data_IF_391583706983
#
_entry.id   IF_391583706983
#
_cell.length_a   1.000
_cell.length_b   1.000
_cell.length_c   1.000
_cell.angle_alpha   90.00
_cell.angle_beta   90.00
_cell.angle_gamma   90.00
#
_symmetry.space_group_name_H-M   'P 1'
#
loop_
_entity.id
_entity.type
_entity.pdbx_description
1 polymer ?
#
# COMPACT_ATOMS: atom_id res chain seq x y z
N UNK A 1 26.07 -18.94 9.97
CA UNK A 1 24.81 -18.33 9.44
C UNK A 1 23.75 -19.38 9.86
N UNK A 2 22.46 -18.78 9.99
CA UNK A 2 21.49 -19.93 10.37
C UNK A 2 20.94 -20.05 8.89
N UNK A 3 20.98 -21.75 8.40
CA UNK A 3 20.07 -22.12 7.69
C UNK A 3 18.79 -22.43 7.63
N UNK A 4 17.91 -22.37 6.47
CA UNK A 4 16.30 -22.35 6.63
C UNK A 4 16.79 -24.42 6.25
N UNK A 5 15.71 -24.73 7.58
CA UNK A 5 15.51 -25.92 8.00
C UNK A 5 13.95 -26.63 7.40
N UNK A 6 13.75 -25.80 7.54
CA UNK A 6 11.77 -26.11 7.41
C UNK A 6 11.25 -24.80 6.84
N UNK A 7 10.42 -25.35 5.82
CA UNK A 7 9.29 -24.51 5.41
C UNK A 7 7.82 -24.84 5.25
N UNK A 8 7.21 -24.18 5.93
CA UNK A 8 5.70 -24.55 5.93
C UNK A 8 4.53 -23.87 5.59
N UNK A 9 3.36 -23.97 5.94
CA UNK A 9 2.71 -23.12 4.56
C UNK A 9 0.94 -23.81 5.04
N UNK A 10 0.28 -23.22 5.34
CA UNK A 10 -1.46 -23.15 5.33
C UNK A 10 -2.61 -22.18 5.12
N UNK A 11 -3.40 -22.27 4.58
CA UNK A 11 -4.20 -21.00 4.51
C UNK A 11 -4.64 -20.70 5.47
N UNK A 12 -5.23 -19.48 5.53
CA UNK A 12 -5.59 -18.34 6.46
C UNK A 12 -6.96 -17.63 6.22
N UNK A 13 -7.65 -16.74 6.78
CA UNK A 13 -8.56 -16.51 6.18
C UNK A 13 -7.82 -14.52 6.31
N UNK A 14 -8.24 -13.91 5.37
CA UNK A 14 -8.24 -12.19 4.99
C UNK A 14 -9.53 -11.46 5.67
N UNK A 15 -9.01 -9.98 5.91
CA UNK A 15 -10.29 -9.57 6.18
C UNK A 15 -11.44 -9.24 5.29
N UNK A 16 -11.18 -10.03 4.81
CA UNK A 16 -12.95 -10.09 4.18
C UNK A 16 -13.27 -11.70 3.89
N UNK A 17 -12.75 -12.55 4.86
CA UNK A 17 -13.13 -13.95 4.82
C UNK A 17 -12.89 -14.86 3.67
N UNK A 18 -12.06 -14.07 2.95
CA UNK A 18 -11.11 -14.51 1.39
C UNK A 18 -10.08 -15.54 2.29
N UNK A 19 -9.89 -17.44 1.53
CA UNK A 19 -8.36 -17.53 1.84
C UNK A 19 -6.77 -17.09 1.18
N UNK A 20 -6.19 -17.28 2.10
CA UNK A 20 -4.97 -16.27 2.17
C UNK A 20 -3.71 -17.55 2.23
N UNK A 21 -2.84 -17.18 1.75
CA UNK A 21 -1.51 -18.17 2.60
C UNK A 21 -0.76 -17.06 2.77
N UNK A 22 -0.22 -18.21 4.40
CA UNK A 22 0.28 -18.08 5.42
C UNK A 22 1.89 -18.88 5.30
N UNK A 23 2.93 -18.59 5.43
CA UNK A 23 4.36 -19.38 5.56
C UNK A 23 4.91 -18.97 6.56
N UNK A 24 5.42 -19.93 7.08
CA UNK A 24 6.29 -20.51 8.24
C UNK A 24 7.76 -20.69 7.85
N UNK A 25 8.84 -20.47 8.23
CA UNK A 25 10.44 -20.59 8.15
C UNK A 25 10.73 -20.81 9.24
N UNK A 26 11.43 -21.78 9.48
CA UNK A 26 11.95 -22.56 11.04
C UNK A 26 13.47 -22.73 10.39
N UNK A 27 14.80 -21.90 10.74
CA UNK A 27 16.20 -22.06 10.78
C UNK A 27 16.59 -22.80 11.98
N UNK A 28 17.78 -23.70 11.44
CA UNK A 28 18.70 -24.75 11.89
C UNK A 28 19.08 -24.29 13.81
N UNK A 29 19.00 -22.98 13.95
CA UNK A 29 19.37 -22.23 15.60
C UNK A 29 17.39 -22.46 16.15
N UNK A 30 16.67 -22.83 15.69
CA UNK A 30 15.06 -22.86 16.03
C UNK A 30 14.52 -21.51 16.19
N UNK A 31 15.23 -20.60 15.22
CA UNK A 31 14.56 -19.21 14.90
C UNK A 31 13.82 -19.35 13.93
N UNK A 32 12.43 -18.75 14.24
CA UNK A 32 11.10 -18.85 13.32
C UNK A 32 10.46 -17.44 13.05
N UNK A 33 10.33 -17.62 11.25
CA UNK A 33 9.65 -16.37 10.98
C UNK A 33 8.27 -16.68 10.24
N UNK A 34 7.13 -16.12 10.24
CA UNK A 34 5.64 -16.25 9.89
C UNK A 34 5.55 -14.65 8.95
N UNK A 35 4.96 -15.10 7.72
CA UNK A 35 4.87 -14.16 7.18
C UNK A 35 3.21 -14.55 6.30
N UNK A 36 2.04 -13.30 6.50
CA UNK A 36 0.60 -13.76 6.13
C UNK A 36 0.94 -12.93 4.60
N UNK A 37 -0.14 -13.38 3.42
CA UNK A 37 0.63 -12.67 1.93
C UNK A 37 -0.94 -11.52 1.95
N UNK A 38 -0.87 -10.42 1.88
CA UNK A 38 -2.39 -9.72 1.40
C UNK A 38 -2.95 -10.23 -0.09
N UNK A 39 -4.04 -9.73 -0.37
CA UNK A 39 -4.52 -9.97 -1.30
C UNK A 39 -5.42 -8.70 -1.78
N UNK A 40 -5.32 -8.45 -3.07
CA UNK A 40 -6.19 -7.68 -3.58
C UNK A 40 -7.55 -7.69 -3.83
N UNK A 41 -8.57 -6.59 -4.29
CA UNK A 41 -10.34 -6.55 -4.55
C UNK A 41 -9.97 -6.32 -6.33
N UNK A 42 -9.13 -5.05 -6.69
CA UNK A 42 -8.45 -4.45 -7.56
C UNK A 42 -7.25 -5.01 -7.60
N UNK A 43 -6.96 -5.61 -9.24
CA UNK A 43 -5.60 -6.08 -9.73
C UNK A 43 -5.27 -5.00 -11.00
N UNK A 44 -3.55 -4.29 -11.19
CA UNK A 44 -3.48 -3.79 -12.36
C UNK A 44 -3.20 -5.23 -13.18
N UNK A 45 -3.55 -4.69 -14.41
CA UNK A 45 -2.78 -5.95 -15.68
C UNK A 45 -1.46 -6.71 -15.29
N UNK A 46 -0.67 -6.29 -14.58
CA UNK A 46 0.48 -6.40 -14.72
C UNK A 46 1.14 -6.80 -13.63
N UNK A 47 0.34 -7.43 -12.90
CA UNK A 47 0.60 -7.52 -11.31
C UNK A 47 1.14 -8.55 -11.19
N UNK A 48 1.69 -9.55 -10.60
CA UNK A 48 2.57 -10.95 -10.28
C UNK A 48 1.00 -11.83 -10.27
N UNK A 49 0.86 -13.04 -10.35
CA UNK A 49 -0.21 -13.77 -10.69
C UNK A 49 -0.53 -14.64 -9.05
N UNK A 50 -1.52 -13.94 -8.18
CA UNK A 50 -2.07 -14.56 -7.70
C UNK A 50 -2.45 -16.10 -7.83
N UNK A 51 -1.91 -17.22 -7.22
CA UNK A 51 -2.80 -18.52 -7.37
C UNK A 51 -3.75 -18.79 -6.77
N UNK A 52 -5.23 -18.72 -7.41
CA UNK A 52 -6.62 -19.20 -7.07
C UNK A 52 -6.40 -20.76 -7.26
N UNK A 53 -7.63 -21.45 -6.25
CA UNK A 53 -8.10 -22.80 -7.34
C UNK A 53 -8.66 -23.24 -8.30
N UNK A 54 -9.51 -22.59 -7.95
CA UNK A 54 -10.86 -21.81 -8.66
C UNK A 54 -11.94 -23.31 -8.24
N UNK A 55 -12.78 -23.75 -8.76
CA UNK A 55 -13.97 -24.37 -8.45
C UNK A 55 -14.52 -24.05 -7.49
N UNK A 56 -15.48 -25.13 -6.67
CA UNK A 56 -16.76 -24.68 -6.00
C UNK A 56 -15.81 -24.45 -4.30
N UNK A 57 -14.97 -24.79 -3.98
CA UNK A 57 -13.99 -24.87 -2.71
C UNK A 57 -13.92 -22.99 -2.47
N UNK A 58 -14.37 -22.67 -1.17
CA UNK A 58 -14.25 -20.86 -1.37
C UNK A 58 -14.76 -20.13 -2.72
N UNK A 59 -15.58 -20.72 -3.33
CA UNK A 59 -16.06 -20.12 -4.46
C UNK A 59 -15.14 -20.04 -5.63
N UNK A 60 -13.95 -20.88 -5.68
CA UNK A 60 -12.53 -20.54 -6.31
C UNK A 60 -11.58 -19.54 -5.97
N UNK A 61 -12.15 -19.25 -4.60
CA UNK A 61 -10.90 -18.40 -4.03
C UNK A 61 -9.80 -19.02 -3.10
N UNK A 62 -10.01 -20.75 -2.91
CA UNK A 62 -8.63 -21.48 -2.73
C UNK A 62 -7.52 -21.02 -2.58
N UNK A 63 -6.93 -21.39 -1.46
CA UNK A 63 -5.27 -21.00 -2.13
C UNK A 63 -4.55 -22.45 -1.60
N UNK A 64 -5.01 -24.03 -1.59
CA UNK A 64 -4.32 -24.95 -1.45
C UNK A 64 -3.24 -25.24 -2.62
N UNK A 65 -3.43 -25.15 -3.32
CA UNK A 65 -2.33 -25.56 -4.58
C UNK A 65 -1.08 -24.59 -4.34
N UNK A 66 -1.53 -23.20 -3.78
CA UNK A 66 -0.14 -22.10 -3.74
C UNK A 66 0.55 -23.22 -2.47
N UNK A 67 -0.20 -23.33 -1.41
CA UNK A 67 0.31 -24.07 -0.47
C UNK A 67 1.35 -25.16 -0.51
N UNK A 68 0.51 -26.27 -1.33
CA UNK A 68 1.27 -27.34 -2.00
C UNK A 68 2.14 -27.09 -2.98
N UNK A 69 2.21 -25.80 -3.59
CA UNK A 69 3.73 -25.62 -4.05
C UNK A 69 4.63 -25.02 -3.33
N UNK A 70 4.31 -24.48 -1.76
CA UNK A 70 5.20 -23.79 -1.25
C UNK A 70 5.72 -24.69 -0.42
N UNK A 71 5.09 -26.16 0.07
CA UNK A 71 5.92 -27.58 0.97
C UNK A 71 6.60 -28.22 -0.04
N UNK A 72 5.67 -28.92 -1.43
CA UNK A 72 6.03 -29.52 -2.13
C UNK A 72 7.20 -29.33 -3.18
N UNK A 73 7.32 -28.29 -3.75
CA UNK A 73 8.09 -27.16 -4.97
C UNK A 73 9.57 -26.25 -4.37
N UNK A 74 8.79 -25.46 -3.50
CA UNK A 74 9.20 -24.36 -2.94
C UNK A 74 10.44 -25.12 -1.91
N UNK A 75 9.95 -25.60 -1.22
CA UNK A 75 10.78 -25.74 0.34
C UNK A 75 11.87 -26.91 0.24
N UNK A 76 11.72 -27.85 -0.93
CA UNK A 76 13.06 -28.39 -0.93
C UNK A 76 14.11 -27.69 -1.78
N UNK A 77 13.93 -27.12 -1.92
CA UNK A 77 15.19 -26.23 -3.48
C UNK A 77 15.40 -24.98 -2.33
N UNK A 78 14.50 -24.30 -1.36
CA UNK A 78 15.08 -23.45 0.07
C UNK A 78 16.16 -24.23 0.89
N UNK A 79 15.83 -25.16 1.55
CA UNK A 79 16.04 -25.62 2.30
C UNK A 79 17.57 -26.16 2.32
N UNK A 80 18.23 -25.70 3.55
CA UNK A 80 19.64 -26.01 3.69
C UNK A 80 20.29 -24.65 2.91
N UNK A 81 19.43 -23.81 2.33
CA UNK A 81 19.88 -22.21 2.00
C UNK A 81 20.21 -20.97 3.12
N UNK A 82 21.27 -20.47 3.30
CA UNK A 82 21.64 -19.57 4.10
C UNK A 82 20.50 -18.74 3.85
N UNK A 83 19.52 -19.04 5.46
CA UNK A 83 18.52 -17.20 5.30
C UNK A 83 18.63 -15.56 5.24
N UNK A 84 20.42 -15.45 5.05
CA UNK A 84 20.94 -14.33 5.21
C UNK A 84 21.25 -13.66 3.71
N UNK A 85 21.07 -14.72 2.74
CA UNK A 85 21.33 -14.41 1.85
C UNK A 85 19.78 -14.78 0.88
N UNK A 86 18.80 -13.24 1.12
CA UNK A 86 17.94 -12.93 0.45
C UNK A 86 17.44 -13.20 -0.69
N UNK A 87 18.33 -11.96 -1.53
CA UNK A 87 18.41 -12.36 -2.83
C UNK A 87 18.47 -13.43 -3.86
N UNK A 88 19.70 -14.45 -2.99
CA UNK A 88 19.84 -15.77 -3.55
C UNK A 88 18.34 -16.37 -3.38
N UNK A 89 17.61 -16.79 -2.29
CA UNK A 89 16.78 -17.30 -1.95
C UNK A 89 15.52 -17.06 -2.81
N UNK A 90 15.43 -15.61 -2.69
CA UNK A 90 14.25 -14.92 -4.16
C UNK A 90 14.20 -15.45 -5.45
N UNK A 91 15.52 -15.20 -5.80
CA UNK A 91 15.98 -15.70 -7.14
C UNK A 91 16.25 -17.28 -7.42
N UNK A 92 16.02 -17.78 -6.64
CA UNK A 92 15.63 -19.67 -6.76
C UNK A 92 14.41 -20.02 -6.72
N UNK A 93 13.81 -19.37 -6.14
CA UNK A 93 12.04 -18.96 -6.57
C UNK A 93 11.82 -18.66 -7.59
N UNK A 94 12.02 -17.77 -8.01
CA UNK A 94 11.61 -17.14 -9.61
C UNK A 94 11.95 -17.80 -10.32
N UNK A 95 13.21 -18.57 -10.76
CA UNK A 95 14.18 -19.30 -11.73
C UNK A 95 13.16 -20.55 -11.00
N UNK A 96 13.06 -21.43 -10.43
CA UNK A 96 11.88 -22.31 -10.29
C UNK A 96 10.79 -22.08 -10.71
N UNK A 97 9.95 -20.57 -10.49
CA UNK A 97 8.80 -20.69 -11.03
C UNK A 97 8.75 -20.32 -13.07
N UNK A 98 10.00 -19.82 -13.26
CA UNK A 98 10.41 -19.98 -14.97
C UNK A 98 9.19 -18.45 -15.58
N UNK A 99 8.53 -18.12 -15.34
CA UNK A 99 7.00 -16.94 -15.69
C UNK A 99 7.68 -15.42 -15.29
N UNK A 100 7.22 -14.58 -16.38
CA UNK A 100 7.48 -13.59 -15.64
C UNK A 100 6.77 -13.14 -13.92
N UNK A 101 5.70 -13.62 -14.88
CA UNK A 101 4.63 -13.02 -13.53
C UNK A 101 4.25 -14.20 -12.75
N UNK A 102 5.13 -14.88 -11.84
CA UNK A 102 5.29 -15.70 -11.22
C UNK A 102 3.63 -16.94 -11.51
N UNK A 103 3.43 -17.02 -12.48
CA UNK A 103 2.22 -17.86 -12.71
C UNK A 103 2.31 -19.06 -12.41
N UNK A 104 3.21 -20.29 -12.73
CA UNK A 104 3.15 -21.53 -11.95
C UNK A 104 3.38 -21.81 -11.00
N UNK A 105 4.19 -20.85 -9.99
CA UNK A 105 4.14 -21.45 -8.58
C UNK A 105 3.04 -20.77 -7.83
N UNK A 106 2.37 -19.05 -8.52
CA UNK A 106 1.55 -18.38 -7.55
C UNK A 106 2.84 -17.16 -7.09
N UNK A 107 2.78 -15.81 -7.38
CA UNK A 107 3.51 -14.70 -6.62
C UNK A 107 3.03 -14.63 -4.62
N UNK A 108 1.48 -15.48 -4.85
CA UNK A 108 1.35 -15.56 -2.80
C UNK A 108 2.48 -16.59 -2.43
N UNK A 109 2.10 -17.35 -2.89
CA UNK A 109 3.41 -18.72 -2.52
C UNK A 109 4.71 -18.23 -2.59
N UNK A 110 5.42 -17.46 -3.81
CA UNK A 110 6.83 -16.95 -3.30
C UNK A 110 6.79 -15.76 -2.39
N UNK A 111 5.86 -15.06 -2.33
CA UNK A 111 6.11 -14.01 -1.36
C UNK A 111 6.10 -14.37 0.33
N UNK A 112 5.15 -15.18 0.67
CA UNK A 112 4.96 -15.77 1.91
C UNK A 112 6.62 -16.33 2.19
N UNK A 113 7.19 -17.47 1.62
CA UNK A 113 8.28 -17.65 1.46
C UNK A 113 9.57 -16.86 1.91
N UNK A 114 9.26 -15.50 0.56
CA UNK A 114 10.31 -14.51 0.72
C UNK A 114 10.11 -13.80 2.07
N UNK A 115 9.14 -13.71 2.50
CA UNK A 115 8.86 -12.41 3.46
C UNK A 115 8.91 -13.37 5.11
N UNK A 116 8.65 -14.70 5.24
CA UNK A 116 8.83 -15.63 6.59
C UNK A 116 10.32 -15.90 6.39
N UNK A 117 11.50 -16.26 5.50
CA UNK A 117 12.57 -15.64 5.62
C UNK A 117 13.46 -14.63 6.06
N UNK A 118 12.66 -13.67 5.04
CA UNK A 118 13.56 -12.14 6.11
C UNK A 118 12.64 -11.89 7.45
N UNK A 119 12.49 -12.04 8.30
CA UNK A 119 11.46 -12.46 9.39
C UNK A 119 12.50 -13.47 10.00
N UNK A 120 12.43 -14.45 10.15
CA UNK A 120 12.96 -15.62 10.82
C UNK A 120 14.56 -15.44 10.84
N UNK A 121 14.98 -14.33 9.45
CA UNK A 121 16.50 -14.39 9.54
C UNK A 121 16.92 -12.78 10.40
N UNK A 122 15.93 -12.44 10.99
CA UNK A 122 15.84 -11.35 11.58
C UNK A 122 15.63 -11.20 13.26
N UNK A 123 14.88 -13.02 13.61
CA UNK A 123 14.96 -13.29 14.64
C UNK A 123 16.03 -13.84 15.03
N UNK A 124 16.72 -14.71 14.04
CA UNK A 124 17.81 -15.31 14.33
C UNK A 124 19.46 -14.46 14.38
N UNK A 125 19.07 -12.94 13.90
CA UNK A 125 20.00 -12.39 14.63
C UNK A 125 19.52 -11.34 15.59
N UNK A 126 18.42 -11.62 16.35
CA UNK A 126 18.16 -10.87 17.53
C UNK A 126 17.84 -9.27 17.21
N UNK A 127 17.31 -9.27 16.17
CA UNK A 127 16.87 -8.09 15.77
C UNK A 127 15.77 -7.42 15.33
N UNK A 128 14.99 -6.48 15.30
CA UNK A 128 13.15 -6.39 15.10
C UNK A 128 13.67 -6.22 13.10
N UNK A 129 12.93 -6.72 12.32
CA UNK A 129 12.80 -6.71 11.23
C UNK A 129 13.23 -5.36 10.19
N UNK A 130 12.58 -4.37 10.73
CA UNK A 130 12.93 -3.04 9.82
C UNK A 130 14.49 -2.96 10.34
N UNK A 131 15.21 -3.26 11.65
CA UNK A 131 16.29 -3.05 11.34
C UNK A 131 17.24 -4.15 11.01
N UNK A 132 17.07 -4.94 10.63
CA UNK A 132 17.59 -6.09 9.88
C UNK A 132 17.72 -5.75 8.55
N UNK A 133 17.03 -5.52 7.83
CA UNK A 133 16.60 -4.86 6.68
C UNK A 133 17.29 -3.04 6.13
N UNK A 134 16.90 -2.69 7.15
CA UNK A 134 17.28 -1.03 6.21
C UNK A 134 18.74 -0.57 7.41
N UNK A 135 18.78 -1.53 8.41
CA UNK A 135 20.37 -1.35 8.86
C UNK A 135 20.07 0.03 9.60
N UNK A 136 20.94 0.86 10.17
CA UNK A 136 21.14 1.82 11.19
C UNK A 136 20.61 3.27 10.46
N UNK A 137 20.53 3.21 9.08
CA UNK A 137 19.46 4.17 8.07
C UNK A 137 17.74 3.91 8.59
N UNK A 138 17.48 2.77 8.71
CA UNK A 138 15.92 2.99 8.95
C UNK A 138 15.68 3.39 10.26
N UNK A 139 15.29 4.85 10.23
CA UNK A 139 14.95 5.63 11.03
C UNK A 139 13.67 6.63 10.82
N UNK A 140 13.13 6.53 10.12
CA UNK A 140 12.11 7.53 9.05
C UNK A 140 10.57 7.13 9.52
N UNK A 141 10.15 7.49 10.82
CA UNK A 141 8.46 7.34 10.35
C UNK A 141 7.72 7.59 9.78
N UNK A 142 7.12 6.61 8.85
CA UNK A 142 5.93 7.40 7.67
C UNK A 142 4.74 8.38 7.83
N UNK A 143 4.99 9.36 7.69
CA UNK A 143 2.96 9.84 7.18
C UNK A 143 2.27 8.46 6.98
N UNK A 144 1.18 8.25 7.95
CA UNK A 144 0.29 7.71 7.48
C UNK A 144 -0.96 8.57 6.82
N UNK A 145 -1.26 7.80 5.67
CA UNK A 145 -2.02 8.36 4.47
C UNK A 145 -3.47 7.44 4.86
N UNK A 146 -4.68 7.83 5.65
CA UNK A 146 -5.70 7.30 6.27
C UNK A 146 -6.59 7.63 5.99
N UNK A 147 -6.96 6.51 4.72
CA UNK A 147 -8.29 5.84 4.44
C UNK A 147 -9.33 6.79 5.25
N UNK A 148 -10.08 7.41 5.23
CA UNK A 148 -11.16 7.79 6.33
C UNK A 148 -12.81 7.91 5.17
N UNK A 149 -12.83 8.16 3.79
CA UNK A 149 -13.73 8.09 3.36
C UNK A 149 -13.68 7.38 2.39
N UNK A 150 -14.90 6.55 1.85
CA UNK A 150 -14.72 5.70 0.84
C UNK A 150 -15.49 5.37 -0.20
N UNK A 151 -15.28 5.51 -1.56
CA UNK A 151 -16.01 5.36 -2.87
C UNK A 151 -15.75 4.19 -3.80
N UNK A 152 -16.22 4.49 -5.12
CA UNK A 152 -15.26 3.61 -6.05
C UNK A 152 -15.75 2.06 -6.05
N UNK A 153 -14.74 1.34 -6.19
CA UNK A 153 -14.70 0.02 -5.88
C UNK A 153 -14.47 -1.01 -4.06
N UNK A 154 -14.39 0.37 -3.63
CA UNK A 154 -14.42 -0.31 -1.86
C UNK A 154 -15.43 0.30 -1.05
N UNK A 155 -16.29 0.53 -1.95
CA UNK A 155 -17.58 0.85 -0.95
C UNK A 155 -18.74 0.85 -2.34
N UNK A 156 -19.79 0.38 -1.54
CA UNK A 156 -21.43 0.67 -2.43
C UNK A 156 -22.03 1.94 -2.19
N UNK A 157 -21.50 3.18 -2.87
CA UNK A 157 -21.67 4.39 -2.87
C UNK A 157 -21.91 5.01 -4.20
N UNK A 158 -22.53 6.51 -4.53
CA UNK A 158 -22.51 7.28 -5.93
C UNK A 158 -20.97 7.95 -5.78
N UNK A 159 -20.24 7.30 -4.98
CA UNK A 159 -18.97 8.62 -4.94
C UNK A 159 -17.69 7.71 -6.52
N UNK A 160 -17.02 8.18 -6.75
CA UNK A 160 -16.69 7.70 -8.11
C UNK A 160 -14.87 7.10 -7.91
N UNK A 161 -14.39 8.68 -7.02
CA UNK A 161 -13.04 8.45 -6.48
C UNK A 161 -12.97 7.28 -5.92
N UNK A 162 -12.03 6.51 -5.57
CA UNK A 162 -12.32 5.49 -4.43
C UNK A 162 -11.96 5.29 -2.99
N UNK A 163 -10.59 6.08 -2.73
CA UNK A 163 -10.46 6.86 -1.29
C UNK A 163 -10.23 8.38 -1.58
N UNK A 164 -10.64 8.81 -0.01
CA UNK A 164 -10.32 10.09 0.68
C UNK A 164 -9.23 10.17 1.75
N UNK A 165 -8.18 10.54 1.75
CA UNK A 165 -7.35 10.26 3.04
C UNK A 165 -6.91 12.00 3.63
N UNK A 166 -6.73 11.56 4.68
CA UNK A 166 -5.99 12.37 5.36
C UNK A 166 -4.10 12.25 5.74
N UNK A 167 -3.42 13.44 5.71
CA UNK A 167 -2.36 12.99 6.06
C UNK A 167 -1.96 14.03 7.08
N UNK A 168 -1.14 13.51 8.57
CA UNK A 168 -0.85 14.75 9.25
C UNK A 168 0.32 14.74 9.57
N UNK A 169 0.30 15.96 8.68
CA UNK A 169 1.89 16.45 7.90
C UNK A 169 2.89 17.09 9.20
N UNK A 170 1.71 17.84 9.91
CA UNK A 170 2.08 18.45 10.92
C UNK A 170 2.46 18.25 12.32
N UNK A 171 2.64 17.17 12.47
CA UNK A 171 2.95 16.24 13.74
C UNK A 171 4.01 16.08 13.97
N UNK A 172 4.30 16.37 15.30
CA UNK A 172 5.83 16.43 15.83
C UNK A 172 6.73 14.77 15.67
N UNK A 173 5.44 13.54 15.88
CA UNK A 173 5.88 12.64 15.88
C UNK A 173 4.65 11.66 15.26
N UNK A 174 5.27 10.19 15.27
CA UNK A 174 4.22 9.01 14.25
C UNK A 174 3.01 9.50 15.76
N UNK A 175 3.06 8.79 16.61
CA UNK A 175 2.28 8.75 17.96
C UNK A 175 1.61 10.11 17.88
N UNK A 176 1.68 11.40 17.61
CA UNK A 176 0.64 12.34 17.51
C UNK A 176 0.13 13.05 16.44
N UNK A 177 0.73 11.78 15.15
CA UNK A 177 0.33 12.13 13.91
C UNK A 177 -0.54 10.91 13.95
N UNK A 178 -1.02 9.65 14.31
CA UNK A 178 -2.11 8.59 14.66
C UNK A 178 -3.24 9.03 15.54
N UNK A 179 -2.64 9.99 16.76
CA UNK A 179 -3.39 10.47 17.47
C UNK A 179 -4.62 11.03 16.99
N UNK A 180 -4.26 12.70 16.01
CA UNK A 180 -4.66 13.50 15.21
C UNK A 180 -5.69 12.67 14.25
N UNK A 181 -5.06 11.58 13.55
CA UNK A 181 -5.82 10.78 12.66
C UNK A 181 -7.08 10.26 13.47
N UNK A 182 -7.18 9.74 14.25
CA UNK A 182 -8.19 8.87 15.08
C UNK A 182 -9.02 10.16 15.68
N UNK A 183 -8.63 11.09 15.87
CA UNK A 183 -9.87 12.56 16.76
C UNK A 183 -10.88 12.75 15.23
N UNK A 184 -9.82 13.40 13.99
CA UNK A 184 -10.56 13.44 13.14
C UNK A 184 -11.38 12.23 12.76
N UNK A 185 -11.22 10.90 12.59
CA UNK A 185 -11.86 9.89 11.87
C UNK A 185 -13.29 10.32 12.67
N UNK A 186 -13.21 10.78 13.86
CA UNK A 186 -14.67 10.62 15.01
C UNK A 186 -15.02 11.62 14.62
N UNK A 187 -14.41 12.60 14.46
CA UNK A 187 -14.84 13.83 13.99
C UNK A 187 -15.96 13.50 12.86
N UNK A 188 -15.34 13.14 11.75
CA UNK A 188 -16.10 12.95 10.00
C UNK A 188 -17.53 12.18 10.60
N UNK A 189 -17.18 11.04 11.66
CA UNK A 189 -18.46 10.12 12.07
C UNK A 189 -19.63 10.94 12.90
N UNK A 190 -18.96 11.77 13.51
CA UNK A 190 -20.07 12.52 14.18
C UNK A 190 -20.67 13.65 12.90
N UNK A 191 -19.70 14.45 12.54
CA UNK A 191 -20.21 14.83 10.59
C UNK A 191 -21.22 14.37 10.36
N UNK A 192 -20.96 12.65 10.08
CA UNK A 192 -21.94 12.18 8.71
C UNK A 192 -22.98 11.98 9.69
N UNK A 193 -23.47 11.44 11.28
CA UNK A 193 -24.50 11.48 11.77
C UNK A 193 -25.28 12.34 11.73
N UNK A 194 -24.80 13.44 11.95
CA UNK A 194 -25.57 15.16 11.54
C UNK A 194 -26.32 15.75 10.68
N UNK A 195 -25.55 15.10 10.03
CA UNK A 195 -26.12 15.04 8.45
C UNK A 195 -27.31 14.06 7.81
N UNK A 196 -27.64 12.85 8.85
CA UNK A 196 -28.50 11.74 8.66
C UNK A 196 -27.92 11.27 7.44
N UNK A 197 -26.18 10.44 7.41
CA UNK A 197 -25.24 10.58 6.13
C UNK A 197 -25.01 9.42 6.96
N UNK A 198 -25.05 7.79 6.00
CA UNK A 198 -24.28 6.68 6.58
C UNK A 198 -23.22 6.53 7.38
N UNK A 199 -22.98 5.85 7.83
CA UNK A 199 -21.46 5.99 8.82
C UNK A 199 -21.15 4.42 9.31
N UNK A 200 -21.70 3.38 8.12
CA UNK A 200 -21.08 1.89 7.60
C UNK A 200 -19.79 2.33 6.85
N UNK A 201 -18.66 1.58 7.41
CA UNK A 201 -17.16 1.51 6.75
C UNK A 201 -17.09 0.17 5.81
N UNK A 202 -16.44 0.66 4.64
CA UNK A 202 -15.72 -0.21 3.74
C UNK A 202 -15.14 -1.00 4.18
N UNK A 203 -14.02 -1.78 3.36
CA UNK A 203 -13.36 -2.79 3.44
C UNK A 203 -11.96 -2.28 3.93
N UNK A 204 -11.47 -1.37 4.65
CA UNK A 204 -10.25 -0.69 4.52
C UNK A 204 -11.00 0.16 6.06
N UNK A 205 -11.77 0.54 6.44
CA UNK A 205 -12.43 1.35 7.33
C UNK A 205 -12.85 2.76 7.17
N UNK A 206 -12.32 2.98 6.11
CA UNK A 206 -12.98 4.50 5.71
C UNK A 206 -14.88 4.30 6.14
N UNK A 207 -15.40 5.51 5.86
CA UNK A 207 -16.70 5.72 5.70
C UNK A 207 -17.24 5.86 4.52
N UNK A 208 -18.64 5.50 4.01
CA UNK A 208 -19.18 5.12 3.10
C UNK A 208 -20.67 5.72 3.23
N UNK A 209 -20.63 6.57 2.72
CA UNK A 209 -22.20 7.54 2.69
C UNK A 209 -21.86 7.64 0.96
N UNK A 210 -23.25 7.98 0.77
CA UNK A 210 -23.77 8.19 -0.38
C UNK A 210 -23.99 9.84 -0.21
N UNK A 211 -23.06 10.85 -1.54
CA UNK A 211 -22.99 11.89 -1.69
C UNK A 211 -22.97 12.80 -2.94
N UNK A 212 -23.67 13.84 -3.28
CA UNK A 212 -24.02 14.44 -4.46
C UNK A 212 -22.76 14.70 -5.12
N UNK A 213 -21.74 14.36 -4.83
CA UNK A 213 -20.34 14.79 -5.68
C UNK A 213 -19.21 14.07 -5.07
N UNK A 214 -17.61 14.10 -5.51
CA UNK A 214 -16.47 13.83 -5.15
C UNK A 214 -16.06 14.88 -4.25
N UNK A 215 -16.40 16.11 -4.40
CA UNK A 215 -16.20 17.36 -4.02
C UNK A 215 -16.98 16.80 -2.44
N UNK A 216 -17.82 16.93 -2.72
CA UNK A 216 -18.88 16.94 -1.25
C UNK A 216 -17.93 16.28 -0.09
N UNK A 217 -17.15 14.95 -0.98
CA UNK A 217 -16.74 14.18 0.29
C UNK A 217 -15.28 15.03 0.84
N UNK A 218 -15.03 15.71 0.08
CA UNK A 218 -13.59 16.45 0.23
C UNK A 218 -14.05 17.42 1.38
N UNK A 219 -15.16 18.72 1.33
CA UNK A 219 -16.22 19.38 1.97
C UNK A 219 -16.18 18.74 3.41
N UNK A 220 -16.79 17.41 3.26
CA UNK A 220 -17.12 16.87 4.34
C UNK A 220 -15.48 16.69 5.48
N UNK A 221 -15.19 15.87 4.97
CA UNK A 221 -13.45 15.95 5.44
C UNK A 221 -13.05 17.57 6.39
N UNK A 222 -13.10 18.15 5.54
CA UNK A 222 -12.41 19.70 5.85
C UNK A 222 -13.48 20.34 7.25
N UNK A 223 -14.73 19.80 7.08
CA UNK A 223 -15.19 19.99 8.06
C UNK A 223 -15.03 19.19 9.88
N UNK A 224 -14.60 18.32 9.30
CA UNK A 224 -14.36 17.42 10.16
C UNK A 224 -13.07 17.72 10.79
N UNK A 225 -11.88 17.98 9.82
CA UNK A 225 -10.45 18.40 10.46
C UNK A 225 -10.72 19.64 11.29
N UNK A 226 -11.36 20.83 11.19
CA UNK A 226 -11.76 21.88 12.02
C UNK A 226 -12.62 21.86 13.07
N UNK A 227 -13.68 20.74 12.73
CA UNK A 227 -13.88 20.68 14.31
C UNK A 227 -13.46 19.66 14.75
N UNK A 228 -12.29 18.74 15.00
CA UNK A 228 -11.24 18.43 15.57
C UNK A 228 -10.54 19.22 15.71
N UNK A 229 -10.47 20.33 15.52
CA UNK A 229 -9.69 21.59 16.18
C UNK A 229 -8.91 21.79 15.15
N UNK A 230 -8.12 21.32 14.59
CA UNK A 230 -6.66 20.58 13.80
C UNK A 230 -6.82 22.10 12.68
N UNK A 231 -5.67 22.41 11.93
CA UNK A 231 -5.48 23.32 10.82
C UNK A 231 -5.62 22.91 9.55
N UNK A 232 -6.18 23.06 8.54
CA UNK A 232 -5.99 22.49 7.14
C UNK A 232 -5.11 23.13 6.48
N UNK A 233 -4.17 21.87 5.85
CA UNK A 233 -2.68 22.67 4.57
C UNK A 233 -1.76 22.43 5.72
N UNK A 234 -1.70 22.87 7.48
CA UNK A 234 -0.42 23.30 7.53
C UNK A 234 -0.24 22.00 8.78
N UNK A 235 -1.55 21.96 9.58
CA UNK A 235 -1.49 20.68 10.03
C UNK A 235 -1.85 18.90 9.33
N UNK A 236 -2.86 19.44 8.80
CA UNK A 236 -3.43 18.28 8.48
C UNK A 236 -3.73 18.39 6.70
N UNK A 237 -2.89 17.85 5.73
CA UNK A 237 -3.46 17.69 3.96
C UNK A 237 -4.14 16.59 3.80
N UNK A 238 -4.83 16.59 2.73
CA UNK A 238 -5.49 15.93 1.70
C UNK A 238 -4.93 15.16 0.81
N UNK A 239 -5.41 13.89 0.59
CA UNK A 239 -4.77 12.69 -0.35
C UNK A 239 -6.06 11.98 -1.10
N UNK A 240 -6.10 11.33 -1.99
CA UNK A 240 -6.83 10.86 -2.75
C UNK A 240 -6.10 9.25 -3.53
N UNK A 241 -6.98 8.28 -3.49
CA UNK A 241 -6.85 7.47 -4.85
C UNK A 241 -7.71 7.35 -5.94
N UNK A 242 -7.83 7.67 -6.80
CA UNK A 242 -9.05 7.81 -7.54
C UNK A 242 -9.00 6.60 -8.38
N UNK A 243 -8.18 5.23 -8.76
CA UNK A 243 -8.52 4.17 -9.17
C UNK A 243 -8.81 4.66 -10.57
N UNK A 244 -8.40 5.40 -11.70
CA UNK A 244 -9.24 5.96 -12.91
C UNK A 244 -9.66 4.68 -13.33
N UNK A 245 -8.72 3.70 -13.66
CA UNK A 245 -8.86 2.30 -14.85
C UNK A 245 -10.50 1.90 -14.17
N UNK A 246 -11.10 1.97 -13.00
CA UNK A 246 -12.10 1.25 -12.79
C UNK A 246 -13.25 1.88 -13.40
N UNK A 247 -13.47 3.29 -14.19
CA UNK A 247 -14.22 3.96 -14.82
C UNK A 247 -13.83 4.10 -16.10
N UNK A 248 -12.93 4.18 -16.23
CA UNK A 248 -12.24 4.08 -17.84
C UNK A 248 -12.93 2.67 -19.21
N UNK A 249 -13.50 3.26 -20.02
CA UNK A 249 -13.71 2.57 -21.29
C UNK A 249 -14.12 3.44 -22.54
N UNK A 250 -13.93 2.61 -23.46
CA UNK A 250 -13.80 3.14 -24.78
C UNK A 250 -13.05 4.06 -25.39
N UNK A 251 -12.08 4.84 -23.99
CA UNK A 251 -10.93 5.85 -24.24
C UNK A 251 -11.49 7.36 -23.53
N UNK A 252 -12.18 6.80 -22.83
CA UNK A 252 -13.19 8.03 -22.06
C UNK A 252 -13.03 7.42 -20.44
N UNK A 253 -13.06 8.82 -19.62
CA UNK A 253 -13.43 8.14 -18.15
C UNK A 253 -15.24 8.50 -17.66
N UNK A 254 -15.87 7.61 -17.48
CA UNK A 254 -17.29 7.73 -17.31
C UNK A 254 -16.95 8.06 -15.73
N UNK A 255 -16.82 9.33 -15.43
CA UNK A 255 -17.00 9.86 -14.27
C UNK A 255 -18.09 11.38 -13.79
N UNK A 256 -18.33 11.19 -12.75
CA UNK A 256 -19.82 12.15 -12.28
C UNK A 256 -20.85 12.44 -13.11
N UNK A 257 -21.36 11.15 -13.70
CA UNK A 257 -22.45 10.82 -14.53
C UNK A 257 -22.11 11.89 -15.91
N UNK A 258 -20.77 11.89 -16.48
CA UNK A 258 -20.50 12.11 -17.36
C UNK A 258 -18.86 11.43 -18.28
N UNK A 259 -19.22 11.89 -19.49
CA UNK A 259 -17.99 10.81 -20.23
C UNK A 259 -16.81 11.74 -21.15
N UNK A 260 -15.85 11.74 -20.18
CA UNK A 260 -14.82 12.81 -20.05
C UNK A 260 -13.38 12.38 -21.08
N UNK A 261 -12.61 13.03 -21.71
CA UNK A 261 -11.22 12.70 -21.99
C UNK A 261 -10.20 13.11 -20.91
N UNK A 262 -9.04 12.63 -21.24
CA UNK A 262 -7.84 12.75 -20.30
C UNK A 262 -7.81 13.87 -19.95
N UNK A 263 -8.00 15.20 -21.04
CA UNK A 263 -7.80 16.55 -20.60
C UNK A 263 -8.46 17.04 -19.63
N UNK A 264 -10.25 17.01 -19.50
CA UNK A 264 -10.86 16.77 -18.95
C UNK A 264 -10.58 16.66 -17.41
N UNK A 265 -10.20 15.25 -17.23
CA UNK A 265 -9.83 14.58 -15.93
C UNK A 265 -8.54 15.72 -15.40
N UNK A 266 -7.77 15.99 -16.49
CA UNK A 266 -6.58 16.44 -15.84
C UNK A 266 -6.89 17.95 -15.53
N UNK A 267 -7.84 18.90 -15.95
CA UNK A 267 -8.39 20.07 -15.61
C UNK A 267 -8.78 19.96 -14.52
N UNK A 268 -10.29 18.71 -13.98
CA UNK A 268 -10.44 18.66 -12.88
C UNK A 268 -9.96 18.76 -11.96
N UNK A 269 -9.00 17.55 -11.67
CA UNK A 269 -7.44 17.50 -10.98
C UNK A 269 -7.21 18.85 -10.32
N UNK A 270 -6.45 19.83 -11.73
CA UNK A 270 -6.26 20.66 -11.47
C UNK A 270 -6.85 22.24 -10.37
N UNK A 271 -8.15 21.83 -10.94
CA UNK A 271 -9.23 22.63 -10.13
C UNK A 271 -9.24 22.13 -8.91
N UNK A 272 -9.28 20.91 -8.38
CA UNK A 272 -9.21 20.37 -6.96
C UNK A 272 -7.99 20.76 -6.19
N UNK A 273 -6.75 20.44 -7.00
CA UNK A 273 -5.62 21.37 -6.15
C UNK A 273 -4.93 22.65 -5.63
N UNK A 274 -6.10 23.58 -6.96
CA UNK A 274 -6.04 24.58 -6.54
C UNK A 274 -6.86 25.42 -4.95
N UNK A 275 -8.06 24.40 -5.24
CA UNK A 275 -8.98 24.70 -4.22
C UNK A 275 -8.93 23.72 -2.88
N UNK A 276 -8.24 22.91 -2.54
CA UNK A 276 -7.85 21.90 -1.70
C UNK A 276 -6.25 21.78 -1.44
N UNK A 277 -6.53 21.37 -0.01
CA UNK A 277 -4.54 21.41 0.46
C UNK A 277 -4.07 19.79 0.10
N UNK A 278 -4.53 19.33 -0.89
CA UNK A 278 -4.32 18.42 -1.48
C UNK A 278 -2.96 17.92 -1.74
N UNK A 279 -2.55 16.83 -1.11
CA UNK A 279 -0.56 16.52 -1.15
C UNK A 279 -0.16 15.76 -2.22
N UNK A 280 -1.14 14.67 -2.37
CA UNK A 280 -1.22 13.60 -3.57
C UNK A 280 -2.45 13.22 -4.19
N UNK A 281 -2.27 12.79 -5.61
CA UNK A 281 -3.09 12.09 -6.16
C UNK A 281 -2.77 10.60 -7.35
N UNK A 282 -3.10 9.55 -6.16
CA UNK A 282 -3.04 7.94 -6.38
C UNK A 282 -3.66 8.04 -8.16
N UNK A 283 -3.56 7.25 -9.21
CA UNK A 283 -3.93 6.85 -9.87
C UNK A 283 -5.03 7.61 -10.85
N UNK A 284 -4.92 8.77 -11.02
CA UNK A 284 -5.39 9.89 -11.57
C UNK A 284 -5.98 9.83 -13.36
N UNK A 285 -5.37 8.60 -14.10
CA UNK A 285 -5.97 8.26 -14.62
C UNK A 285 -5.77 6.59 -15.38
N UNK A 286 -6.31 5.72 -16.39
CA UNK A 286 -5.89 4.36 -16.88
C UNK A 286 -4.75 4.15 -17.04
N UNK A 287 -4.40 3.12 -16.66
CA UNK A 287 -2.93 2.53 -16.34
C UNK A 287 -2.06 2.22 -17.52
N UNK A 288 -2.87 2.49 -18.34
CA UNK A 288 -2.12 2.51 -20.02
C UNK A 288 -2.29 3.47 -20.85
N UNK A 289 -2.77 4.69 -20.07
CA UNK A 289 -2.95 6.06 -20.85
C UNK A 289 -1.66 7.27 -20.35
N UNK A 290 -0.65 6.56 -20.86
CA UNK A 290 0.91 6.81 -20.38
C UNK A 290 1.06 8.89 -21.65
N UNK A 291 0.24 9.33 -22.26
CA UNK A 291 0.33 10.45 -22.89
C UNK A 291 -0.21 11.39 -21.70
N UNK A 292 -1.67 10.97 -21.29
CA UNK A 292 -2.38 11.58 -20.42
C UNK A 292 -1.19 11.84 -19.34
N UNK A 293 -0.87 10.66 -18.61
CA UNK A 293 -0.07 10.62 -17.43
C UNK A 293 1.06 11.87 -17.96
N UNK A 294 1.97 11.82 -18.85
CA UNK A 294 3.07 12.81 -18.81
C UNK A 294 2.36 14.17 -18.85
N UNK A 295 1.25 14.16 -19.29
CA UNK A 295 0.76 15.65 -19.59
C UNK A 295 0.32 16.03 -17.78
N UNK A 296 -0.10 15.07 -17.53
CA UNK A 296 -0.72 15.58 -15.72
C UNK A 296 0.23 15.26 -15.50
N UNK A 297 1.65 15.11 -15.24
CA UNK A 297 2.93 15.05 -14.79
C UNK A 297 3.99 16.47 -14.57
N UNK A 298 3.14 17.06 -15.88
CA UNK A 298 4.00 18.34 -16.29
C UNK A 298 3.03 19.70 -15.63
N UNK A 299 2.22 19.48 -15.69
CA UNK A 299 0.64 20.50 -15.46
C UNK A 299 1.46 20.42 -13.60
N UNK A 300 1.05 19.32 -12.87
CA UNK A 300 0.52 19.31 -11.55
C UNK A 300 2.17 18.59 -10.80
N UNK A 301 3.06 17.98 -11.45
CA UNK A 301 4.03 17.41 -10.45
C UNK A 301 4.74 18.46 -9.84
N UNK A 302 5.26 19.38 -10.14
CA UNK A 302 5.99 20.45 -9.38
C UNK A 302 4.90 21.05 -8.35
N UNK A 303 3.60 21.00 -8.09
CA UNK A 303 2.65 21.03 -6.99
C UNK A 303 2.45 20.13 -6.15
N UNK A 304 2.35 18.58 -6.32
CA UNK A 304 1.74 18.01 -5.50
C UNK A 304 2.30 16.60 -6.01
N UNK A 305 2.38 15.28 -5.14
CA UNK A 305 2.90 13.68 -5.62
C UNK A 305 1.60 12.98 -6.52
N UNK A 306 2.44 12.40 -7.34
CA UNK A 306 1.21 11.80 -8.63
C UNK A 306 2.08 10.30 -8.73
N UNK A 307 1.37 9.58 -7.86
CA UNK A 307 1.51 8.06 -7.58
C UNK A 307 0.56 6.84 -8.42
N UNK A 308 1.76 6.42 -9.13
CA UNK A 308 1.50 5.34 -9.74
C UNK A 308 1.43 3.71 -8.88
N UNK A 309 -0.11 3.26 -8.79
CA UNK A 309 -0.20 2.15 -8.57
C UNK A 309 -0.45 1.23 -9.61
N UNK A 310 -1.81 1.12 -10.01
CA UNK A 310 -1.83 0.11 -11.49
C UNK A 310 -0.83 0.36 -12.54
N UNK A 311 -0.41 2.17 -12.67
CA UNK A 311 0.92 1.96 -13.83
C UNK A 311 1.78 1.53 -13.24
N UNK A 312 2.35 1.41 -12.14
CA UNK A 312 3.76 0.74 -11.65
C UNK A 312 3.54 -0.41 -11.77
N UNK A 313 2.56 -0.91 -10.64
CA UNK A 313 2.47 -2.68 -10.38
C UNK A 313 3.93 -2.98 -9.85
N UNK A 314 4.43 -1.97 -8.80
CA UNK A 314 5.66 -2.03 -8.01
C UNK A 314 6.89 -2.79 -9.31
N UNK A 315 7.06 -2.58 -10.36
CA UNK A 315 7.67 -3.60 -10.93
C UNK A 315 8.56 -2.58 -11.68
N UNK A 316 9.54 -2.83 -11.56
CA UNK A 316 10.84 -2.04 -11.74
C UNK A 316 10.81 -1.53 -13.28
N UNK A 317 10.34 -2.96 -14.29
CA UNK A 317 10.62 -2.15 -15.92
C UNK A 317 9.48 -1.25 -16.08
N UNK A 318 8.18 -1.28 -15.87
CA UNK A 318 7.25 -0.64 -15.54
C UNK A 318 8.04 1.20 -15.27
N UNK A 319 8.44 1.30 -14.02
CA UNK A 319 8.36 2.08 -12.86
C UNK A 319 9.69 2.84 -14.21
N UNK A 320 10.78 1.74 -14.66
CA UNK A 320 12.18 2.55 -15.21
C UNK A 320 11.10 3.11 -16.93
N UNK A 321 10.39 2.74 -17.48
CA UNK A 321 9.71 3.19 -18.32
C UNK A 321 8.82 4.64 -18.26
N UNK A 322 8.37 4.93 -17.09
CA UNK A 322 8.00 5.78 -15.98
C UNK A 322 8.63 6.89 -15.97
N UNK A 323 9.95 6.66 -15.13
CA UNK A 323 11.40 7.29 -15.34
C UNK A 323 11.52 7.96 -16.55
N UNK A 324 11.72 7.41 -17.36
CA UNK A 324 12.21 7.68 -18.73
C UNK A 324 11.51 8.63 -19.12
N UNK A 325 10.20 8.62 -19.17
CA UNK A 325 8.84 9.16 -19.72
C UNK A 325 8.75 10.29 -18.76
N UNK A 326 9.06 10.74 -17.89
CA UNK A 326 9.17 11.53 -16.92
C UNK A 326 7.42 11.80 -16.44
N UNK A 327 6.98 9.98 -15.91
CA UNK A 327 5.31 10.06 -15.85
C UNK A 327 5.36 9.62 -14.43
N UNK A 328 4.36 10.19 -13.75
CA UNK A 328 4.57 9.70 -12.33
C UNK A 328 5.70 10.94 -11.28
N UNK A 329 5.45 10.74 -10.29
CA UNK A 329 6.70 11.06 -9.43
C UNK A 329 6.83 10.21 -7.93
N UNK A 330 5.90 9.32 -8.11
CA UNK A 330 6.09 8.53 -6.80
C UNK A 330 5.60 7.13 -7.17
N UNK A 331 5.82 5.92 -6.49
CA UNK A 331 5.84 4.67 -6.87
C UNK A 331 4.73 4.67 -5.41
N UNK A 332 3.27 3.35 -5.94
CA UNK A 332 3.15 2.68 -4.69
C UNK A 332 3.69 1.50 -4.74
N UNK A 333 3.69 1.16 -3.11
CA UNK A 333 4.81 0.20 -3.07
C UNK A 333 3.90 -1.44 -2.57
N UNK A 334 3.30 -2.01 -3.34
CA UNK A 334 2.74 -3.39 -2.29
C UNK A 334 3.16 -4.57 -2.66
N UNK A 335 4.07 -5.15 -1.99
CA UNK A 335 4.56 -6.42 -1.76
C UNK A 335 4.69 -7.49 -2.84
N UNK A 336 3.00 -7.97 -2.40
CA UNK A 336 1.93 -8.58 -3.59
C UNK A 336 1.76 -8.21 -5.11
N UNK A 337 2.15 -7.13 -5.48
CA UNK A 337 2.49 -6.88 -6.98
C UNK A 337 3.47 -7.16 -7.79
N UNK A 338 4.59 -7.50 -7.10
CA UNK A 338 6.02 -8.11 -7.27
C UNK A 338 6.24 -9.30 -6.86
N UNK A 339 6.27 -9.85 -5.74
CA UNK A 339 6.16 -11.07 -5.33
C UNK A 339 7.08 -11.62 -4.82
N UNK A 340 8.32 -10.80 -4.72
CA UNK A 340 9.41 -10.84 -3.72
C UNK A 340 10.03 -9.71 -2.41
N UNK A 341 10.25 -9.66 -1.62
CA UNK A 341 10.80 -8.78 -1.07
C UNK A 341 12.00 -8.05 -1.73
N UNK A 342 12.93 -9.12 -2.37
CA UNK A 342 14.37 -8.52 -3.41
C UNK A 342 13.68 -7.38 -4.33
N UNK A 343 12.67 -7.73 -5.12
CA UNK A 343 12.04 -7.32 -6.14
C UNK A 343 11.94 -5.58 -5.67
N UNK A 344 10.85 -5.96 -4.61
CA UNK A 344 10.29 -4.48 -3.65
C UNK A 344 11.54 -3.37 -3.21
N UNK A 345 12.44 -4.34 -2.94
CA UNK A 345 13.24 -3.08 -2.40
C UNK A 345 13.88 -2.54 -3.75
N UNK A 346 14.30 -3.49 -4.99
CA UNK A 346 14.80 -2.66 -5.77
C UNK A 346 13.90 -1.53 -6.44
N UNK A 347 12.72 -2.00 -6.75
CA UNK A 347 11.60 -1.17 -7.15
C UNK A 347 11.85 0.30 -5.90
N UNK A 348 11.48 0.18 -5.11
CA UNK A 348 12.35 1.17 -3.77
C UNK A 348 13.44 2.35 -4.08
N UNK A 349 14.36 1.27 -3.99
CA UNK A 349 15.89 2.08 -4.77
C UNK A 349 16.17 2.90 -6.00
N UNK A 350 15.09 2.23 -7.29
CA UNK A 350 14.88 2.66 -8.15
C UNK A 350 14.47 4.19 -8.29
N UNK A 351 13.09 4.04 -7.43
CA UNK A 351 11.98 5.35 -7.30
C UNK A 351 12.96 6.17 -6.29
N UNK A 352 13.90 5.91 -5.34
CA UNK A 352 14.62 7.06 -4.45
C UNK A 352 15.75 7.40 -5.55
N UNK A 353 16.53 6.74 -6.07
CA UNK A 353 17.89 7.21 -7.12
C UNK A 353 17.28 7.91 -8.05
N UNK A 354 15.95 8.01 -8.59
CA UNK A 354 15.58 8.93 -9.50
C UNK A 354 14.46 9.88 -9.14
N UNK A 355 14.75 10.44 -7.75
CA UNK A 355 14.23 11.39 -7.04
C UNK A 355 12.36 11.37 -7.29
N UNK A 356 11.62 10.04 -7.41
CA UNK A 356 10.61 9.02 -6.71
C UNK A 356 10.24 9.21 -5.55
N UNK A 357 9.48 9.57 -4.79
CA UNK A 357 8.73 9.02 -3.69
C UNK A 357 8.23 7.78 -3.68
N UNK A 358 8.17 7.17 -2.56
CA UNK A 358 7.79 6.12 -2.12
C UNK A 358 6.48 5.87 -1.30
N UNK A 359 5.48 5.31 -1.06
CA UNK A 359 4.31 5.27 -0.43
C UNK A 359 4.37 3.43 0.10
N UNK A 360 4.66 2.90 1.23
CA UNK A 360 4.33 2.00 1.53
C UNK A 360 2.57 1.74 0.96
N UNK A 361 1.69 0.08 0.66
CA UNK A 361 0.88 -0.03 1.07
C UNK A 361 0.46 -1.07 1.36
N UNK A 362 -0.49 -1.15 2.00
CA UNK A 362 -1.82 -2.56 1.99
C UNK A 362 -2.36 -2.83 0.74
N UNK A 363 -3.14 -4.07 0.94
CA UNK A 363 -3.92 -4.17 0.19
C UNK A 363 -5.73 -3.97 0.61
N UNK A 364 -6.47 -4.66 -0.34
CA UNK A 364 -8.19 -4.32 0.35
C UNK A 364 -8.10 -5.64 1.19
N UNK A 365 -7.93 -6.54 0.91
CA UNK A 365 -7.74 -8.00 1.15
C UNK A 365 -6.42 -8.11 2.75
N UNK A 366 -6.57 -7.79 3.98
CA UNK A 366 -5.67 -7.45 4.29
C UNK A 366 -5.59 -8.80 6.01
N UNK A 367 -4.56 -9.06 6.33
CA UNK A 367 -4.09 -10.35 7.23
C UNK A 367 -3.78 -8.94 8.94
N UNK A 368 -3.60 -9.34 10.07
CA UNK A 368 -3.29 -8.82 11.28
C UNK A 368 -1.21 -9.06 10.86
N UNK A 369 -1.23 -9.11 9.94
CA UNK A 369 0.61 -9.47 9.42
C UNK A 369 1.04 -8.13 9.36
N UNK A 370 2.29 -7.34 9.81
CA UNK A 370 2.91 -5.95 10.24
C UNK A 370 4.03 -5.56 9.35
N UNK A 371 4.58 -6.90 8.24
CA UNK A 371 5.53 -6.57 7.54
C UNK A 371 5.68 -5.30 6.96
N UNK A 372 4.42 -5.03 6.37
CA UNK A 372 4.77 -3.14 5.17
C UNK A 372 4.66 -2.31 6.34
N UNK A 373 4.96 -2.19 7.68
CA UNK A 373 4.84 -1.36 8.51
C UNK A 373 6.29 -1.33 9.35
N UNK A 374 7.18 -2.38 8.70
CA UNK A 374 8.61 -2.47 9.08
C UNK A 374 9.58 -2.06 8.11
N UNK A 375 8.46 -2.93 6.68
CA UNK A 375 9.39 -1.89 5.17
C UNK A 375 8.96 -0.85 5.31
N UNK A 376 8.13 -0.11 5.71
CA UNK A 376 8.14 1.66 5.68
C UNK A 376 9.08 2.56 6.07
N UNK A 377 9.62 1.75 7.16
CA UNK A 377 10.62 2.44 8.30
C UNK A 377 11.85 1.76 7.61
N UNK A 378 12.14 0.44 7.54
CA UNK A 378 13.39 0.07 6.71
C UNK A 378 14.02 0.83 5.31
N UNK A 379 13.08 0.75 4.78
CA UNK A 379 13.12 1.49 3.24
C UNK A 379 13.25 3.21 3.05
N UNK A 380 13.17 3.36 4.36
CA UNK A 380 12.84 5.14 4.70
C UNK A 380 11.66 5.98 3.27
N UNK A 381 10.85 4.92 3.41
CA UNK A 381 9.71 5.60 2.40
C UNK A 381 9.25 6.62 2.72
N UNK A 382 8.99 7.00 4.03
CA UNK A 382 8.38 8.18 4.61
C UNK A 382 6.79 8.61 4.45
N UNK A 383 6.02 7.56 3.99
CA UNK A 383 4.87 7.24 3.75
C UNK A 383 4.40 6.13 3.86
N UNK A 384 3.43 5.81 4.61
CA UNK A 384 2.67 4.22 4.27
C UNK A 384 0.81 4.80 4.27
N UNK A 385 0.24 3.99 3.47
CA UNK A 385 -0.94 4.00 2.97
C UNK A 385 -1.41 2.45 3.63
N UNK A 386 -2.29 2.29 4.56
CA UNK A 386 -3.14 1.41 5.95
C UNK A 386 -4.28 1.28 5.76
N UNK A 387 -5.30 1.80 5.29
CA UNK A 387 -6.68 2.36 5.57
C UNK A 387 -6.63 3.30 6.79
N UNK A 388 -8.17 3.34 7.18
CA UNK A 388 -8.59 4.06 8.09
C UNK A 388 -7.72 3.59 9.35
N UNK A 389 -8.06 4.20 10.38
CA UNK A 389 -7.68 3.77 11.71
C UNK A 389 -8.93 3.18 12.71
N UNK A 390 -9.11 1.98 11.96
CA UNK A 390 -10.06 1.52 12.35
C UNK A 390 -9.92 0.17 11.41
N UNK A 391 -10.66 -0.78 12.30
CA UNK A 391 -10.38 -2.55 11.65
C UNK A 391 -9.04 -2.98 12.25
N UNK A 392 -9.01 -4.02 12.78
CA UNK A 392 -7.93 -4.45 13.60
C UNK A 392 -6.78 -5.30 12.87
N UNK A 393 -6.98 -5.43 11.63
CA UNK A 393 -5.87 -5.58 10.39
C UNK A 393 -5.20 -4.37 10.05
N UNK A 394 -5.83 -3.25 9.57
CA UNK A 394 -5.31 -1.70 9.89
C UNK A 394 -4.43 -1.49 10.80
N UNK A 395 -5.05 -1.35 12.01
CA UNK A 395 -5.01 -1.42 12.80
C UNK A 395 -3.47 -1.37 13.15
N UNK A 396 -3.44 -3.09 13.26
CA UNK A 396 -2.17 -3.63 13.42
C UNK A 396 -0.91 -2.73 12.91
N UNK A 397 -0.70 -2.63 11.43
CA UNK A 397 0.60 -1.30 11.18
C UNK A 397 0.66 -0.79 12.08
N UNK A 398 -0.53 0.40 12.56
CA UNK A 398 -0.31 1.32 13.08
C UNK A 398 0.38 1.54 14.41
N UNK A 399 0.10 0.35 15.18
CA UNK A 399 0.48 -0.03 16.11
C UNK A 399 1.85 -0.48 16.30
N UNK A 400 2.40 -1.08 15.06
CA UNK A 400 3.36 -1.87 14.73
C UNK A 400 4.56 -0.85 14.84
N UNK A 401 4.35 0.52 13.64
CA UNK A 401 4.98 1.89 13.78
C UNK A 401 4.76 2.16 15.04
N UNK A 402 3.82 2.33 16.12
CA UNK A 402 4.37 2.94 17.44
C UNK A 402 5.21 1.85 18.24
N UNK A 403 5.69 0.47 18.19
CA UNK A 403 6.66 0.19 19.10
C UNK A 403 7.44 0.37 17.94
N UNK A 404 8.04 0.79 16.74
CA UNK A 404 9.01 0.86 15.94
C UNK A 404 9.66 2.29 16.65
N UNK A 405 8.20 3.16 16.99
CA UNK A 405 9.08 4.33 17.44
C UNK A 405 9.40 4.65 18.86
N UNK A 406 9.01 3.50 19.56
CA UNK A 406 9.59 3.64 20.40
C UNK A 406 10.83 2.76 20.71
N UNK A 407 11.26 2.13 20.06
CA UNK A 407 12.34 1.60 19.29
C UNK A 407 13.62 2.06 19.59
N UNK A 408 13.10 2.69 18.33
CA UNK A 408 14.36 4.01 17.51
C UNK A 408 14.08 5.25 18.69
N UNK A 409 13.52 5.26 19.84
CA UNK A 409 13.87 6.47 20.85
C UNK A 409 14.05 7.75 20.28
N UNK A 410 14.81 8.51 20.65
CA UNK A 410 15.47 9.68 20.28
C UNK A 410 16.32 9.71 19.03
N UNK A 411 16.08 8.55 18.56
CA UNK A 411 16.38 8.23 16.34
C UNK A 411 15.53 8.32 16.06
N UNK A 412 14.11 8.52 16.43
CA UNK A 412 12.98 8.15 15.31
C UNK A 412 12.63 9.67 14.50
N UNK A 413 12.48 9.78 13.74
CA UNK A 413 12.23 10.75 12.87
C UNK A 413 11.16 11.07 12.26
N UNK A 414 10.46 11.19 12.57
CA UNK A 414 9.05 11.80 12.03
C UNK A 414 9.21 12.50 10.47
N UNK A 415 8.57 11.79 9.31
CA UNK A 415 8.57 12.30 7.95
C UNK A 415 7.99 13.49 7.64
N UNK A 416 6.77 13.61 8.06
CA UNK A 416 6.00 14.65 8.32
C UNK A 416 5.71 15.56 6.55
N UNK A 417 5.84 16.78 6.73
CA UNK A 417 5.32 17.32 5.81
C UNK A 417 7.18 17.22 4.32
N UNK A 418 8.38 16.99 5.22
CA UNK A 418 9.46 16.34 4.28
C UNK A 418 9.23 15.55 3.18
N UNK A 419 8.16 14.27 4.00
CA UNK A 419 7.99 13.63 2.81
C UNK A 419 6.46 14.01 1.37
N UNK A 420 6.58 15.47 1.46
CA UNK A 420 5.79 15.54 0.64
C UNK A 420 6.67 17.14 -0.03
N UNK A 421 7.82 17.11 -0.75
CA UNK A 421 8.95 18.47 -0.75
C UNK A 421 7.89 19.48 -1.87
N UNK A 422 7.00 18.60 -2.66
CA UNK A 422 6.79 19.28 -3.71
C UNK A 422 5.04 20.27 -3.28
N UNK A 423 4.66 19.87 -2.32
CA UNK A 423 3.54 20.31 -1.53
C UNK A 423 3.71 21.88 -0.72
N UNK A 424 3.60 23.51 -1.18
CA UNK A 424 4.12 24.48 -0.54
C UNK A 424 2.70 25.41 -0.22
N UNK A 425 1.47 24.62 -0.01
CA UNK A 425 0.75 25.37 0.68
C UNK A 425 0.89 25.24 2.29
#
# INVERSE_FOLDING_TARGET
>A
MSKINSVNAREILDSRGNPTVEVEVVLDDKSVGRAAVPSGASTGAFEAAELRDGGPRYLGKGVANAVKNVTQKIAPVVSGMTAVDQRAIDQKMISLDGTKNKSVLGANAILGVSLATARAASNSANQSLFKYLGGSNAKTLPVPMMNILNGGAHADTNVDIQEFMIAPIGADSFKESLRWGVEIYHSLKSVLKKKGLATSIGDEGGFAPNLDSNRAALDLILVAIEGAGFKVGSQIALAMDVAATEFFSEGKYEFEGKSLTSEQMIAYYSDLVSNYPLVSIEDPLDEDDWSGWAKLTSELGEKIQIVGDDLFVTNPERLAKGIKSKTANALLVKVNQIGTLTETIDAVNMAHENNYKSMMSHRSGETEDTTIADLAVALNCGQIKTGAPARSERVAKYNQLLRIEEELAADAIYAGRLAFPRFRK
#
